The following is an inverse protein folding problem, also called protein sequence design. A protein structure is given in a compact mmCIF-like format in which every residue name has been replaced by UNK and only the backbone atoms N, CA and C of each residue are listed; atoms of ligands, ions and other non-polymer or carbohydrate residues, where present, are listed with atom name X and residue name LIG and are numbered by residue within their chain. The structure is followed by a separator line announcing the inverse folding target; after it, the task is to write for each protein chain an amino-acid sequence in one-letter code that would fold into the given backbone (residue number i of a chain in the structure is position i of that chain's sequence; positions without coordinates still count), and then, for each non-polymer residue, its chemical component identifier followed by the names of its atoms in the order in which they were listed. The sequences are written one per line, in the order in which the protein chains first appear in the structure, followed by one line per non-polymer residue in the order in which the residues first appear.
data_IF_697172974079
#
_entry.id   IF_697172974079
#
_cell.length_a   1.000
_cell.length_b   1.000
_cell.length_c   1.000
_cell.angle_alpha   90.00
_cell.angle_beta   90.00
_cell.angle_gamma   90.00
#
_symmetry.space_group_name_H-M   'P 1'
#
loop_
_entity.id
_entity.type
_entity.pdbx_description
1 polymer ?
#
# COMPACT_ATOMS: atom_id res chain seq x y z
N UNK A 1 -6.38 10.28 7.25
CA UNK A 1 -5.71 9.09 6.54
C UNK A 1 -6.10 7.90 7.12
N UNK A 2 -6.48 7.71 6.18
CA UNK A 2 -7.45 5.74 6.17
C UNK A 2 -6.59 4.78 5.67
N UNK A 3 -5.91 3.65 6.00
CA UNK A 3 -6.18 2.36 5.55
C UNK A 3 -6.63 1.59 4.94
N UNK A 4 -6.46 1.27 3.50
CA UNK A 4 -7.42 0.13 2.91
C UNK A 4 -6.43 -1.13 2.44
N UNK A 5 -7.41 -2.23 2.42
CA UNK A 5 -6.80 -3.90 2.77
C UNK A 5 -6.80 -4.28 1.19
N UNK A 6 -6.50 -4.83 -0.25
CA UNK A 6 -7.30 -5.33 -0.67
C UNK A 6 -6.11 -6.78 -1.33
N UNK A 7 -6.82 -7.74 -0.98
CA UNK A 7 -6.55 -8.98 -1.80
C UNK A 7 -6.01 -9.27 -2.71
N UNK A 8 -5.04 -9.22 -3.60
CA UNK A 8 -4.92 -9.15 -5.09
C UNK A 8 -4.15 -10.31 -5.21
N UNK A 9 -4.81 -10.67 -6.48
CA UNK A 9 -3.65 -11.74 -7.30
C UNK A 9 -2.63 -11.29 -7.84
N UNK A 10 -1.52 -12.42 -7.63
CA UNK A 10 -0.06 -12.14 -8.21
C UNK A 10 -0.33 -11.25 -9.66
N UNK A 11 -1.63 -11.49 -10.64
CA UNK A 11 -1.40 -11.49 -11.64
C UNK A 11 -1.46 -9.72 -12.02
N UNK A 12 -2.94 -9.60 -10.79
CA UNK A 12 -3.16 -8.05 -11.24
C UNK A 12 -2.53 -6.96 -9.73
N UNK A 13 -1.30 -7.40 -9.68
CA UNK A 13 -0.66 -6.43 -8.94
C UNK A 13 0.04 -5.52 -9.29
N UNK A 14 0.73 -5.87 -11.31
CA UNK A 14 1.22 -4.53 -11.59
C UNK A 14 0.24 -3.57 -11.92
N UNK A 15 -1.14 -3.69 -12.24
CA UNK A 15 -2.12 -3.34 -12.99
C UNK A 15 -2.26 -2.17 -11.30
N UNK A 16 -2.90 -2.59 -10.36
CA UNK A 16 -2.95 -2.19 -9.17
C UNK A 16 -2.11 -1.09 -9.20
N UNK A 17 -0.79 -1.86 -9.25
CA UNK A 17 0.67 -0.53 -8.29
C UNK A 17 0.48 0.53 -9.58
N UNK A 18 0.61 0.37 -11.05
CA UNK A 18 0.15 1.55 -11.70
C UNK A 18 -1.00 2.36 -11.94
N UNK A 19 -1.61 1.52 -11.21
CA UNK A 19 -3.15 2.52 -10.85
C UNK A 19 -3.00 3.42 -9.98
N UNK A 20 -2.41 2.90 -9.14
CA UNK A 20 -1.71 3.87 -7.70
C UNK A 20 -0.93 4.64 -8.01
N UNK A 21 0.16 4.50 -8.65
CA UNK A 21 1.59 5.11 -8.73
C UNK A 21 0.71 6.40 -9.97
N UNK A 22 0.22 6.22 -10.79
CA UNK A 22 -0.71 6.97 -12.30
C UNK A 22 -1.32 8.19 -10.84
N UNK A 23 -2.29 7.63 -9.71
CA UNK A 23 -2.84 8.22 -9.01
C UNK A 23 -2.22 9.32 -7.98
N UNK A 24 -0.98 8.34 -8.09
CA UNK A 24 0.33 9.47 -6.40
C UNK A 24 0.34 10.83 -7.47
N UNK A 25 1.43 10.22 -9.06
CA UNK A 25 1.71 11.15 -9.19
C UNK A 25 0.64 12.28 -9.85
N UNK A 26 -0.49 11.96 -10.61
CA UNK A 26 -1.49 12.94 -10.28
C UNK A 26 -2.11 13.49 -9.18
N UNK A 27 -2.16 13.32 -8.11
CA UNK A 27 -1.94 14.01 -6.91
C UNK A 27 -0.89 14.58 -6.66
N UNK A 28 0.47 14.72 -7.07
CA UNK A 28 1.46 15.26 -6.74
C UNK A 28 2.44 14.43 -5.89
N UNK A 29 2.14 13.97 -5.91
CA UNK A 29 3.13 12.63 -4.33
C UNK A 29 2.45 12.82 -2.92
N UNK A 30 1.34 13.10 -2.35
CA UNK A 30 0.99 13.50 -1.23
C UNK A 30 1.83 12.52 -0.13
N UNK A 31 2.28 13.19 0.55
CA UNK A 31 3.31 12.92 1.83
C UNK A 31 2.20 11.80 2.77
N UNK A 32 0.96 11.36 2.24
CA UNK A 32 -0.36 10.63 3.22
C UNK A 32 -0.26 9.61 2.21
N UNK A 33 0.06 9.48 0.98
CA UNK A 33 -0.26 7.82 0.03
C UNK A 33 1.02 7.56 0.33
N UNK A 34 0.56 5.91 0.12
CA UNK A 34 1.39 5.05 0.52
C UNK A 34 1.06 3.57 -0.16
N UNK A 35 1.16 2.74 -0.62
CA UNK A 35 0.78 1.60 -0.92
C UNK A 35 2.37 -0.03 -0.44
N UNK A 36 1.56 -0.57 0.39
CA UNK A 36 2.56 -1.55 1.28
C UNK A 36 1.70 -3.12 0.90
N UNK A 37 3.02 -3.76 0.98
CA UNK A 37 2.35 -5.18 0.91
C UNK A 37 2.60 -5.79 2.26
N UNK A 38 2.16 -6.83 2.57
CA UNK A 38 2.33 -7.67 3.49
C UNK A 38 3.15 -8.93 3.07
N UNK A 39 4.06 -9.08 3.57
CA UNK A 39 5.28 -10.03 3.64
C UNK A 39 4.55 -11.17 4.78
N UNK A 40 3.93 -12.48 3.93
CA UNK A 40 3.46 -13.67 4.86
C UNK A 40 2.95 -14.96 4.06
N UNK A 41 2.72 -15.99 4.72
CA UNK A 41 2.33 -16.88 3.88
C UNK A 41 0.90 -16.96 3.22
N UNK A 42 0.01 -15.96 3.04
CA UNK A 42 -1.21 -15.60 2.80
C UNK A 42 -1.12 -15.22 0.83
N UNK A 43 -2.33 -15.35 0.79
CA UNK A 43 -2.36 -14.56 -0.80
C UNK A 43 -2.02 -12.88 -0.72
N UNK A 44 -0.80 -12.43 -1.76
CA UNK A 44 -0.54 -11.26 -1.95
C UNK A 44 -1.70 -10.18 -0.95
N UNK A 45 -1.21 -9.70 -0.28
CA UNK A 45 -2.13 -8.15 0.10
C UNK A 45 -1.85 -6.84 0.62
N UNK A 46 -1.94 -6.08 -0.39
CA UNK A 46 -1.59 -4.43 -0.59
C UNK A 46 -2.73 -4.24 0.44
N UNK A 47 -1.75 -3.18 0.82
CA UNK A 47 -2.35 -2.15 2.05
C UNK A 47 -2.41 -0.73 1.20
N UNK A 48 -3.11 -0.16 1.12
CA UNK A 48 -2.86 1.15 0.26
C UNK A 48 -3.16 2.72 1.62
N UNK A 49 -2.63 3.45 2.30
CA UNK A 49 -2.62 4.42 2.98
C UNK A 49 -3.52 5.59 1.82
N UNK A 50 -4.81 6.14 2.23
CA UNK A 50 -4.94 7.68 1.46
C UNK A 50 -5.22 8.46 1.82
N UNK A 51 -5.18 9.80 1.91
CA UNK A 51 -5.67 11.02 2.95
C UNK A 51 -6.98 11.15 2.94
N UNK A 52 -7.68 10.78 2.25
CA UNK A 52 -8.98 10.45 2.29
C UNK A 52 -10.26 9.04 1.57
N UNK A 53 -10.74 9.28 1.65
CA UNK A 53 -11.92 7.91 1.71
C UNK A 53 -12.54 8.33 0.36
N UNK A 54 -12.41 9.44 -0.54
CA UNK A 54 -12.77 9.29 -2.02
C UNK A 54 -12.20 8.94 -2.68
N UNK A 55 -10.79 8.23 -2.30
CA UNK A 55 -9.97 7.73 -3.34
C UNK A 55 -9.73 6.42 -3.09
N UNK A 56 -10.47 5.93 -1.80
CA UNK A 56 -10.73 4.24 -2.39
C UNK A 56 -12.12 3.84 -2.76
N UNK A 57 -13.10 4.50 -2.95
CA UNK A 57 -13.97 4.36 -4.28
C UNK A 57 -13.20 4.40 -5.77
N UNK A 58 -12.00 5.06 -6.05
CA UNK A 58 -11.13 5.17 -7.06
C UNK A 58 -10.57 3.87 -7.30
N UNK A 59 -10.47 3.09 -6.22
CA UNK A 59 -9.64 2.16 -5.95
C UNK A 59 -10.15 0.83 -5.52
N UNK A 60 -11.18 0.20 -6.96
CA UNK A 60 -11.71 -0.97 -6.62
C UNK A 60 -11.08 -2.06 -5.99
N UNK A 61 -12.15 -2.72 -4.89
CA UNK A 61 -12.05 -3.52 -4.44
C UNK A 61 -11.12 -3.88 -2.97
N UNK A 62 -10.68 -2.21 -3.28
CA UNK A 62 -10.09 -2.20 -1.52
C UNK A 62 -10.99 -1.90 -0.53
N UNK A 63 -11.18 -2.70 0.70
CA UNK A 63 -12.15 -2.17 2.01
C UNK A 63 -10.67 -1.65 3.13
N UNK A 64 -11.64 -0.49 3.75
CA UNK A 64 -11.14 0.41 4.34
C UNK A 64 -10.85 -0.47 5.59
N UNK A 65 -9.73 -0.23 6.62
CA UNK A 65 -9.14 -1.16 7.49
C UNK A 65 -8.99 -0.23 8.97
N UNK A 66 -9.00 -0.79 10.00
CA UNK A 66 -7.78 0.02 10.91
C UNK A 66 -6.28 0.11 11.39
N UNK A 67 -6.01 0.84 11.45
CA UNK A 67 -4.08 0.65 12.01
C UNK A 67 -4.04 -0.42 12.76
N UNK A 68 -4.93 -1.25 13.12
CA UNK A 68 -4.98 -2.18 14.26
C UNK A 68 -4.88 -3.82 13.45
N UNK A 69 -4.81 -3.55 11.91
CA UNK A 69 -4.91 -4.90 11.00
C UNK A 69 -4.45 -4.66 9.96
N UNK A 70 -2.83 -3.33 10.34
CA UNK A 70 -1.74 -3.69 9.23
C UNK A 70 -0.55 -4.61 10.07
N UNK A 71 0.11 -5.70 9.15
CA UNK A 71 0.85 -6.29 9.36
C UNK A 71 1.93 -5.23 9.76
N UNK A 72 2.32 -6.66 10.86
CA UNK A 72 3.82 -6.02 11.32
C UNK A 72 5.36 -5.95 10.43
N UNK A 73 5.13 -6.51 9.23
CA UNK A 73 5.70 -7.06 8.32
C UNK A 73 5.44 -6.32 7.14
N UNK A 74 5.76 -5.15 6.59
CA UNK A 74 5.69 -4.72 5.23
C UNK A 74 6.77 -4.52 4.48
N UNK A 75 6.22 -4.72 2.91
CA UNK A 75 7.40 -4.20 1.77
C UNK A 75 6.65 -2.66 1.16
N UNK A 76 7.61 -1.57 1.32
CA UNK A 76 6.97 -0.55 0.87
C UNK A 76 7.23 -0.44 -1.06
N UNK A 77 6.48 -0.46 -1.81
CA UNK A 77 6.15 -0.24 -2.90
C UNK A 77 6.21 1.04 -3.85
N UNK A 78 5.04 1.90 -3.15
CA UNK A 78 4.72 3.00 -3.68
C UNK A 78 4.52 4.18 -2.27
N UNK A 79 5.24 5.18 -2.64
CA UNK A 79 5.13 6.93 -1.57
C UNK A 79 6.74 7.04 -0.54
N UNK A 80 6.17 7.52 0.67
CA UNK A 80 7.28 7.99 0.95
C UNK A 80 8.05 7.28 1.95
N UNK A 81 9.22 7.10 1.79
CA UNK A 81 10.15 6.08 3.02
C UNK A 81 9.96 6.37 4.02
N UNK A 82 10.24 8.08 4.66
CA UNK A 82 9.64 8.85 5.81
C UNK A 82 8.65 8.76 6.78
N UNK A 83 7.21 8.30 5.64
CA UNK A 83 5.93 7.86 6.28
C UNK A 83 6.05 6.63 6.87
N UNK A 84 6.75 5.82 5.84
CA UNK A 84 6.86 4.28 6.06
C UNK A 84 7.43 3.72 7.01
N UNK A 85 8.60 4.44 7.59
CA UNK A 85 9.76 3.75 8.71
C UNK A 85 9.00 4.43 10.06
N UNK A 86 7.93 5.78 10.10
CA UNK A 86 7.33 5.86 11.20
C UNK A 86 6.51 4.93 11.47
N UNK A 87 6.16 4.14 10.63
CA UNK A 87 4.85 3.25 11.00
C UNK A 87 4.78 1.89 10.84
N UNK A 88 5.87 1.18 9.70
CA UNK A 88 6.13 -0.30 10.10
C UNK A 88 7.50 -0.01 10.16
N UNK A 89 7.76 -1.27 11.27
CA UNK A 89 8.80 -1.82 11.23
C UNK A 89 9.82 -2.66 10.11
N UNK A 90 10.65 -1.86 9.31
CA UNK A 90 10.90 -2.33 8.52
C UNK A 90 11.81 -3.77 8.30
N UNK A 91 11.36 -5.12 7.69
CA UNK A 91 12.29 -6.18 7.43
C UNK A 91 12.85 -5.49 6.32
N UNK A 92 14.36 -5.63 6.59
CA UNK A 92 15.41 -5.40 5.76
C UNK A 92 15.53 -5.87 4.33
N UNK A 93 14.53 -6.04 3.30
CA UNK A 93 14.47 -6.38 2.16
C UNK A 93 15.83 -6.46 1.07
N UNK A 94 16.10 -7.33 1.15
CA UNK A 94 17.43 -7.16 -0.16
C UNK A 94 16.49 -7.65 -1.24
N UNK A 95 16.64 -6.60 -2.49
CA UNK A 95 16.07 -8.11 -3.70
C UNK A 95 17.67 -8.69 -3.99
N UNK A 96 16.93 -9.60 -4.66
CA UNK A 96 17.91 -10.70 -5.51
C UNK A 96 18.45 -10.18 -6.20
N UNK A 97 19.73 -10.11 -6.61
CA UNK A 97 20.73 -9.55 -7.36
C UNK A 97 20.94 -10.74 -8.51
#
# INVERSE_FOLDING_TARGET
MIWARRIIDPAEWNEVQDQFENLFVKLGCPGQMMLVTASGPGPPTLFASLPNSVLLSALTGFERITDSELPAEASLLVGHHHAFEKRFTYPKWKPPG
#
